data_IF_215892440342
#
_entry.id   IF_215892440342
#
_cell.length_a   1.000
_cell.length_b   1.000
_cell.length_c   1.000
_cell.angle_alpha   90.00
_cell.angle_beta   90.00
_cell.angle_gamma   90.00
#
_symmetry.space_group_name_H-M   'P 1'
#
loop_
_entity.id
_entity.type
_entity.pdbx_description
1 polymer ?
#
# COMPACT_ATOMS: atom_id res chain seq x y z
N UNK A 1 1.75 -11.56 9.06
CA UNK A 1 2.98 -11.31 9.35
C UNK A 1 4.08 -12.55 9.88
N UNK A 2 3.27 -13.69 10.64
CA UNK A 2 4.17 -14.67 10.71
C UNK A 2 4.77 -15.32 10.00
N UNK A 3 4.03 -15.67 8.66
CA UNK A 3 5.23 -15.99 7.82
C UNK A 3 6.43 -15.38 6.99
N UNK A 4 6.18 -13.76 7.26
CA UNK A 4 7.41 -12.92 7.02
C UNK A 4 8.45 -12.74 7.87
N UNK A 5 8.27 -12.63 9.40
CA UNK A 5 9.10 -12.94 10.09
C UNK A 5 9.81 -14.24 9.92
N UNK A 6 9.29 -15.61 9.50
CA UNK A 6 10.09 -16.72 9.41
C UNK A 6 10.78 -16.43 7.51
N UNK A 7 10.61 -15.99 6.89
CA UNK A 7 10.93 -15.67 5.40
C UNK A 7 12.38 -15.83 5.50
N UNK A 8 13.05 -16.78 4.60
CA UNK A 8 14.83 -16.89 4.51
C UNK A 8 15.16 -15.91 3.42
N UNK A 9 13.78 -15.46 2.59
CA UNK A 9 14.35 -14.12 1.07
C UNK A 9 14.04 -12.66 2.06
N UNK A 10 15.16 -11.89 1.25
CA UNK A 10 15.05 -10.52 1.69
C UNK A 10 14.19 -9.82 1.37
N UNK A 11 13.56 -10.36 0.21
CA UNK A 11 12.12 -9.53 -0.19
C UNK A 11 10.88 -10.62 -0.40
N UNK A 12 9.64 -10.17 -0.18
CA UNK A 12 8.49 -11.15 -0.51
C UNK A 12 7.01 -10.18 -0.81
N UNK A 13 5.93 -10.62 -1.52
CA UNK A 13 5.15 -10.05 -2.01
C UNK A 13 4.04 -10.44 -0.81
N UNK A 14 3.29 -9.86 -0.06
CA UNK A 14 2.08 -9.69 0.29
C UNK A 14 0.77 -9.54 -0.39
N UNK A 15 0.10 -10.41 -1.16
CA UNK A 15 -0.74 -10.38 -2.56
C UNK A 15 -2.18 -10.52 -1.62
N UNK A 16 -3.26 -10.30 -1.81
CA UNK A 16 -4.42 -10.63 -1.30
C UNK A 16 -5.05 -11.69 -2.46
N UNK A 17 -5.96 -11.97 -1.87
CA UNK A 17 -6.15 -13.51 -2.68
C UNK A 17 -7.42 -12.46 -3.65
N UNK A 18 -7.88 -11.64 -3.59
CA UNK A 18 -8.40 -10.91 -4.87
C UNK A 18 -7.63 -10.05 -5.65
N UNK A 19 -6.31 -10.34 -5.50
CA UNK A 19 -6.01 -9.59 -6.95
C UNK A 19 -5.74 -10.53 -7.94
N UNK A 20 -5.93 -9.87 -9.05
CA UNK A 20 -5.76 -10.74 -10.51
C UNK A 20 -5.04 -9.82 -11.48
N UNK A 21 -4.21 -10.77 -12.37
CA UNK A 21 -3.79 -10.69 -13.22
C UNK A 21 -4.45 -10.12 -14.10
N UNK A 22 -4.96 -9.11 -14.63
CA UNK A 22 -5.59 -8.98 -16.13
C UNK A 22 -4.73 -9.31 -17.45
N UNK A 23 -3.19 -9.38 -17.79
CA UNK A 23 -2.78 -9.57 -18.64
C UNK A 23 -1.33 -10.68 -18.41
N UNK A 24 -0.81 -11.30 -19.51
CA UNK A 24 0.56 -12.08 -18.41
C UNK A 24 2.05 -10.68 -18.37
N UNK A 25 2.37 -10.93 -17.25
CA UNK A 25 3.40 -9.93 -16.71
C UNK A 25 4.60 -10.98 -15.91
N UNK A 26 5.71 -9.91 -16.22
CA UNK A 26 6.82 -10.45 -15.25
C UNK A 26 7.10 -10.26 -13.30
N UNK A 27 6.62 -11.01 -12.78
CA UNK A 27 6.51 -10.96 -11.33
C UNK A 27 8.23 -10.27 -11.23
N UNK A 28 9.48 -11.10 -11.80
CA UNK A 28 10.41 -10.57 -11.84
C UNK A 28 10.75 -9.01 -12.11
N UNK A 29 10.22 -8.40 -12.94
CA UNK A 29 10.26 -7.05 -13.23
C UNK A 29 9.45 -6.27 -12.46
N UNK A 30 8.57 -6.47 -11.57
CA UNK A 30 7.83 -5.97 -10.48
C UNK A 30 8.63 -5.74 -9.34
N UNK A 31 9.27 -7.07 -9.21
CA UNK A 31 10.37 -6.66 -7.72
C UNK A 31 11.56 -5.79 -8.35
N UNK A 32 12.26 -6.27 -9.32
CA UNK A 32 13.56 -5.11 -9.58
C UNK A 32 12.62 -3.87 -9.96
N UNK A 33 11.74 -3.68 -10.11
CA UNK A 33 11.50 -2.25 -10.76
C UNK A 33 11.67 -1.19 -9.05
N UNK A 34 10.11 -2.39 -8.24
CA UNK A 34 9.84 -1.93 -7.04
C UNK A 34 11.76 -1.96 -5.62
N UNK A 35 12.25 -2.60 -6.10
CA UNK A 35 13.61 -2.57 -5.03
C UNK A 35 14.98 -1.46 -5.47
N UNK A 36 14.39 -1.14 -6.88
CA UNK A 36 15.02 0.45 -7.56
C UNK A 36 14.47 1.50 -6.45
N UNK A 37 13.21 1.69 -6.47
CA UNK A 37 12.83 2.30 -5.79
C UNK A 37 11.37 2.34 -5.15
N UNK A 38 11.65 1.89 -3.98
CA UNK A 38 10.64 0.95 -2.83
C UNK A 38 9.58 2.47 -2.64
N UNK A 39 8.34 1.94 -2.79
CA UNK A 39 7.03 3.08 -3.07
C UNK A 39 6.53 2.33 -1.56
N UNK A 40 5.78 3.31 -0.50
CA UNK A 40 4.61 3.22 0.13
C UNK A 40 3.91 4.51 -0.68
N UNK A 41 2.74 3.95 -0.75
CA UNK A 41 1.62 5.20 -1.00
C UNK A 41 0.91 5.40 0.32
N UNK A 42 -0.03 6.88 0.16
CA UNK A 42 -0.85 7.08 1.36
C UNK A 42 -1.64 7.61 0.87
N UNK A 43 -2.54 7.51 1.59
CA UNK A 43 -3.78 8.82 0.16
C UNK A 43 -4.67 9.38 1.72
N UNK A 44 -5.47 11.02 1.59
CA UNK A 44 -6.18 11.12 2.35
C UNK A 44 -7.57 10.86 2.52
N UNK A 45 -8.00 9.31 1.87
CA UNK A 45 -9.18 9.11 2.07
C UNK A 45 -9.41 7.62 2.90
N UNK A 46 -9.22 8.15 4.35
CA UNK A 46 -9.53 7.75 5.72
C UNK A 46 -10.85 8.11 5.96
N UNK A 47 -11.63 7.53 5.38
CA UNK A 47 -12.94 7.80 5.60
C UNK A 47 -14.38 7.01 6.64
N UNK A 48 -13.65 6.29 7.23
CA UNK A 48 -14.95 4.99 7.96
C UNK A 48 -13.60 4.64 9.38
N UNK A 49 -14.83 4.31 10.49
CA UNK A 49 -14.28 4.37 11.60
C UNK A 49 -13.50 2.89 11.58
N UNK A 50 -13.75 1.83 10.75
CA UNK A 50 -13.00 1.16 10.71
C UNK A 50 -11.49 0.68 9.87
N UNK A 51 -11.27 1.90 9.13
CA UNK A 51 -9.78 2.75 8.81
C UNK A 51 -9.03 2.97 9.48
N UNK A 52 -9.84 4.33 10.14
CA UNK A 52 -9.17 5.03 11.73
C UNK A 52 -8.69 3.90 12.62
N UNK A 53 -9.53 2.78 12.51
CA UNK A 53 -9.59 2.06 13.60
C UNK A 53 -8.05 1.48 13.44
N UNK A 54 -8.31 0.46 12.31
CA UNK A 54 -6.60 -0.10 12.12
C UNK A 54 -5.15 0.93 11.63
N UNK A 55 -5.34 1.84 11.17
CA UNK A 55 -4.40 3.10 11.01
C UNK A 55 -4.25 3.18 12.96
N UNK A 56 -5.00 3.43 13.93
CA UNK A 56 -5.04 3.97 15.08
C UNK A 56 -4.11 2.77 16.19
N UNK A 57 -4.54 1.05 15.40
CA UNK A 57 -3.95 -0.08 16.11
C UNK A 57 -2.34 0.03 15.65
N UNK A 58 -1.99 0.29 14.38
CA UNK A 58 -0.90 0.32 14.03
C UNK A 58 0.13 0.93 14.89
N UNK A 59 -0.53 2.73 14.71
CA UNK A 59 0.18 3.79 15.71
C UNK A 59 0.45 3.32 17.35
N UNK A 60 -0.51 2.49 17.83
CA UNK A 60 -0.41 2.03 18.89
C UNK A 60 0.61 0.97 19.36
N UNK A 61 0.42 -0.29 18.59
CA UNK A 61 1.71 -1.10 18.41
C UNK A 61 3.25 -0.16 18.58
N UNK A 62 3.41 0.84 17.14
CA UNK A 62 4.29 1.36 17.51
C UNK A 62 4.76 2.63 18.41
N UNK A 63 3.88 2.60 19.91
CA UNK A 63 3.52 3.30 20.79
C UNK A 63 3.65 4.79 20.27
N UNK A 64 3.08 5.24 19.42
CA UNK A 64 2.59 6.48 18.59
C UNK A 64 1.42 7.30 18.50
N UNK A 65 1.71 8.86 18.51
CA UNK A 65 0.21 9.30 18.10
C UNK A 65 0.16 8.66 16.69
N UNK A 66 -1.18 9.06 16.30
CA UNK A 66 -1.98 8.83 15.26
C UNK A 66 -1.90 10.14 13.97
N UNK A 67 -1.34 11.37 15.09
CA UNK A 67 -0.75 12.84 14.82
C UNK A 67 0.12 12.58 13.45
N UNK A 68 1.29 11.50 14.17
CA UNK A 68 2.81 11.88 13.71
C UNK A 68 2.42 11.01 12.65
N UNK A 69 1.50 10.61 12.10
CA UNK A 69 1.43 9.64 10.67
C UNK A 69 0.36 10.69 9.54
N UNK A 70 -0.63 11.81 10.58
CA UNK A 70 -1.57 12.18 9.72
C UNK A 70 -2.53 11.47 9.76
N UNK A 71 -3.52 11.60 10.76
CA UNK A 71 -4.54 11.26 11.19
C UNK A 71 -5.94 10.38 9.87
N UNK A 72 -5.66 11.38 8.75
CA UNK A 72 -6.23 11.19 7.60
C UNK A 72 -6.20 10.24 6.57
N UNK A 73 -4.83 9.99 6.96
CA UNK A 73 -4.03 9.21 5.74
C UNK A 73 -4.05 7.91 6.23
N UNK A 74 -4.51 7.58 5.56
CA UNK A 74 -4.72 5.94 4.32
C UNK A 74 -3.58 5.02 4.12
N UNK A 75 -3.20 4.24 4.51
CA UNK A 75 -1.53 3.32 4.02
C UNK A 75 -1.95 1.75 3.38
N UNK A 76 -3.00 1.14 3.31
CA UNK A 76 -3.14 0.13 2.59
C UNK A 76 -4.15 0.48 1.11
N UNK A 77 -3.18 1.35 0.59
CA UNK A 77 -3.90 1.53 -0.71
C UNK A 77 -3.98 0.52 -1.77
N UNK A 78 -3.41 -1.21 -1.91
CA UNK A 78 -3.34 -1.78 -3.07
C UNK A 78 -3.75 -3.11 -2.65
N UNK A 79 -3.25 -3.79 -3.45
CA UNK A 79 -4.01 -5.35 -3.13
C UNK A 79 -2.17 -6.32 -2.89
N UNK A 80 -1.54 -5.67 -3.58
CA UNK A 80 -0.13 -5.84 -3.84
C UNK A 80 1.28 -4.94 -3.06
N UNK A 81 1.92 -5.81 -1.96
CA UNK A 81 2.53 -4.76 -1.00
C UNK A 81 4.36 -5.94 -1.15
N UNK A 82 5.08 -5.59 -1.88
CA UNK A 82 5.85 -5.66 -1.50
C UNK A 82 6.94 -5.43 -0.51
N UNK A 83 7.56 -6.08 0.78
CA UNK A 83 8.71 -5.95 1.75
C UNK A 83 9.39 -6.43 2.11
N UNK A 84 10.40 -6.01 2.73
CA UNK A 84 11.78 -6.20 2.95
C UNK A 84 11.56 -7.16 4.18
N UNK A 85 12.83 -7.97 4.37
CA UNK A 85 12.98 -8.73 5.39
C UNK A 85 13.58 -7.94 6.52
N UNK A 86 14.07 -7.38 6.27
CA UNK A 86 15.36 -6.60 6.85
C UNK A 86 14.52 -5.63 8.12
N UNK A 87 13.21 -5.05 7.15
CA UNK A 87 12.33 -4.12 7.69
C UNK A 87 11.41 -4.70 8.87
N UNK A 88 11.23 -6.11 8.22
CA UNK A 88 10.21 -6.93 9.13
C UNK A 88 10.95 -6.88 10.45
N UNK A 89 12.79 -7.27 10.52
CA UNK A 89 12.95 -7.69 11.12
C UNK A 89 13.27 -6.67 12.41
N UNK A 90 13.59 -5.09 11.59
CA UNK A 90 13.56 -4.12 12.31
C UNK A 90 12.48 -3.60 13.20
N UNK A 91 11.00 -3.98 12.86
CA UNK A 91 9.41 -3.67 13.28
C UNK A 91 9.91 -4.50 14.37
N UNK A 92 10.03 -5.49 14.05
CA UNK A 92 9.83 -6.93 15.27
C UNK A 92 10.38 -6.47 16.58
N UNK A 93 11.87 -5.96 16.41
CA UNK A 93 12.49 -5.39 17.52
C UNK A 93 12.26 -4.42 17.73
N UNK A 94 12.00 -3.23 17.12
CA UNK A 94 11.34 -1.67 17.62
C UNK A 94 9.96 -2.29 18.49
N UNK A 95 9.34 -2.90 18.08
CA UNK A 95 8.08 -3.46 19.47
C UNK A 95 8.45 -3.92 20.04
N UNK A 96 9.20 -4.91 20.01
CA UNK A 96 9.68 -5.39 21.68
C UNK A 96 10.48 -5.02 22.51
N UNK A 97 11.26 -3.85 21.75
CA UNK A 97 12.25 -3.18 22.68
C UNK A 97 11.31 -1.94 23.60
N UNK A 98 10.43 -1.63 22.46
CA UNK A 98 9.28 -0.34 22.96
C UNK A 98 8.30 -0.34 24.04
N UNK A 99 8.04 -1.83 24.10
CA UNK A 99 7.40 -2.56 25.04
C UNK A 99 7.51 -3.17 26.27
N UNK A 100 8.74 -3.79 25.99
CA UNK A 100 9.73 -4.86 27.06
C UNK A 100 8.47 -6.13 26.88
N UNK A 101 8.35 -6.42 25.90
CA UNK A 101 7.47 -7.88 25.72
C UNK A 101 7.82 -8.14 24.24
N UNK A 102 7.31 -9.85 24.07
CA UNK A 102 7.28 -10.33 22.86
C UNK A 102 6.45 -9.98 21.78
N UNK A 103 6.75 -9.86 20.23
CA UNK A 103 5.69 -8.85 19.42
C UNK A 103 4.67 -9.60 19.41
N UNK A 104 4.22 -10.75 19.91
CA UNK A 104 2.57 -11.07 19.54
C UNK A 104 1.49 -11.17 20.65
N UNK A 105 2.35 -10.34 21.80
CA UNK A 105 1.91 -9.94 23.18
C UNK A 105 1.30 -8.53 22.94
N UNK A 106 2.65 -7.62 22.56
CA UNK A 106 2.61 -6.40 21.86
C UNK A 106 1.48 -6.02 20.96
N UNK A 107 1.24 -6.86 20.06
CA UNK A 107 0.28 -6.51 18.66
C UNK A 107 -1.00 -6.80 19.37
N UNK A 108 -1.10 -8.33 19.78
CA UNK A 108 -2.38 -8.93 20.01
C UNK A 108 -3.35 -7.80 21.23
N UNK A 109 -2.58 -7.52 22.27
CA UNK A 109 -3.01 -5.98 23.43
C UNK A 109 -3.29 -4.68 22.97
N UNK A 110 -2.64 -4.35 21.75
CA UNK A 110 -2.77 -2.78 21.08
C UNK A 110 -4.11 -2.99 20.05
N UNK A 111 -4.60 -3.90 19.97
CA UNK A 111 -5.88 -3.52 18.58
C UNK A 111 -5.81 -4.70 17.47
N UNK A 112 -4.33 -5.30 17.57
CA UNK A 112 -3.94 -6.46 16.56
C UNK A 112 -4.19 -5.89 14.94
N UNK A 113 -3.38 -4.81 14.83
CA UNK A 113 -3.07 -4.25 13.63
C UNK A 113 -3.53 -5.06 12.12
N UNK A 114 -4.07 -4.46 11.11
CA UNK A 114 -3.38 -5.03 9.78
C UNK A 114 -1.53 -4.97 9.68
N UNK A 115 -0.64 -5.96 9.05
CA UNK A 115 0.25 -6.12 8.85
C UNK A 115 1.11 -5.71 8.12
N UNK A 116 0.33 -5.04 7.35
CA UNK A 116 0.72 -4.31 6.09
C UNK A 116 0.70 -2.33 6.23
N UNK A 117 -0.44 -2.32 7.14
CA UNK A 117 -0.54 -0.83 7.65
C UNK A 117 0.98 -0.37 8.92
N UNK A 118 0.94 -1.48 9.91
CA UNK A 118 2.01 -1.62 10.62
C UNK A 118 3.51 -1.53 10.05
N UNK A 119 3.53 -2.44 8.95
CA UNK A 119 4.80 -2.34 8.10
C UNK A 119 5.00 -0.77 7.57
N UNK A 120 4.22 -0.33 6.73
CA UNK A 120 4.33 0.77 6.09
C UNK A 120 4.18 1.62 6.92
N UNK A 121 3.60 1.94 8.17
CA UNK A 121 3.87 2.94 8.87
C UNK A 121 5.57 2.74 9.73
N UNK A 122 6.07 1.62 10.09
CA UNK A 122 7.06 1.69 10.49
C UNK A 122 8.05 2.03 9.69
N UNK A 123 8.03 2.10 8.76
CA UNK A 123 9.13 2.65 7.30
C UNK A 123 8.99 4.23 7.21
N UNK A 124 7.69 4.58 7.98
CA UNK A 124 7.45 6.38 7.67
C UNK A 124 7.76 6.71 9.09
N UNK A 125 7.68 5.99 10.42
CA UNK A 125 8.47 6.31 11.55
C UNK A 125 9.78 6.58 10.84
N UNK A 126 10.53 5.61 10.56
CA UNK A 126 11.96 5.26 11.06
C UNK A 126 12.88 6.20 10.07
N UNK A 127 11.83 6.43 8.81
CA UNK A 127 12.03 7.49 7.73
C UNK A 127 12.41 8.96 8.70
N UNK A 128 11.88 9.29 9.37
CA UNK A 128 11.99 10.66 10.35
C UNK A 128 13.02 10.56 11.62
N UNK A 129 13.11 9.23 11.85
CA UNK A 129 13.78 9.07 12.60
C UNK A 129 15.33 9.04 12.99
N UNK A 130 15.66 8.43 11.34
CA UNK A 130 16.92 7.78 11.37
C UNK A 130 17.10 8.07 9.93
N UNK A 131 18.62 8.35 9.88
CA UNK A 131 19.46 7.97 8.24
C UNK A 131 19.50 7.07 7.63
N UNK A 132 18.96 5.88 8.56
CA UNK A 132 19.58 4.52 8.28
C UNK A 132 19.00 4.08 6.50
N UNK A 133 19.92 3.98 5.71
CA UNK A 133 19.46 3.84 4.14
C UNK A 133 18.62 3.12 3.82
N UNK A 134 18.21 1.39 4.81
CA UNK A 134 17.09 0.69 4.46
C UNK A 134 15.86 1.68 5.03
N UNK A 135 15.58 2.76 5.83
CA UNK A 135 14.17 3.59 5.27
C UNK A 135 14.31 4.76 4.24
N UNK A 136 15.41 5.26 4.47
CA UNK A 136 15.67 6.45 3.00
C UNK A 136 15.31 6.57 2.17
N UNK A 137 16.17 4.80 1.59
CA UNK A 137 15.46 4.66 -0.13
C UNK A 137 13.66 4.84 -0.04
N UNK A 138 13.12 4.22 0.88
CA UNK A 138 11.71 4.54 0.29
C UNK A 138 11.02 5.96 0.30
N UNK A 139 10.48 6.00 -1.10
CA UNK A 139 9.22 6.86 -1.56
C UNK A 139 7.75 6.86 -0.43
N UNK A 140 7.65 7.91 0.24
CA UNK A 140 6.26 7.89 0.37
C UNK A 140 5.59 8.94 -0.05
N UNK A 141 4.56 8.33 -1.55
CA UNK A 141 3.79 8.76 -2.25
C UNK A 141 2.20 9.36 -1.67
N UNK A 142 2.13 10.07 -1.88
CA UNK A 142 0.42 10.78 -1.63
C UNK A 142 -0.70 10.42 -2.84
N UNK A 143 -1.12 9.38 -3.00
CA UNK A 143 -2.25 8.83 -4.00
C UNK A 143 -2.56 10.38 -4.90
N UNK A 144 -2.87 11.03 -4.27
CA UNK A 144 -3.58 12.45 -4.56
C UNK A 144 -2.67 13.21 -5.71
N UNK A 145 -1.23 13.32 -5.22
CA UNK A 145 -0.47 14.06 -5.85
C UNK A 145 -0.43 13.14 -7.09
N UNK A 146 -0.10 11.98 -7.00
CA UNK A 146 0.18 11.66 -8.28
C UNK A 146 -1.15 11.50 -9.38
N UNK A 147 -2.18 11.32 -8.56
CA UNK A 147 -3.29 11.42 -9.59
C UNK A 147 -3.46 13.18 -10.13
N UNK A 148 -2.86 13.83 -9.60
CA UNK A 148 -2.94 15.37 -10.55
C UNK A 148 -2.07 15.45 -11.37
N UNK A 149 -0.87 14.56 -10.92
CA UNK A 149 0.45 14.63 -11.79
C UNK A 149 0.26 14.00 -13.15
N UNK A 150 -0.95 12.77 -12.83
CA UNK A 150 -0.64 11.96 -14.28
C UNK A 150 -2.40 12.38 -15.09
N UNK A 151 -3.01 13.81 -14.46
CA UNK A 151 -3.70 13.88 -15.31
C UNK A 151 -5.20 13.30 -14.82
N UNK A 152 -5.27 12.67 -13.93
CA UNK A 152 -6.57 11.99 -13.41
C UNK A 152 -6.94 12.26 -11.96
N UNK A 153 -6.82 13.87 -11.61
CA UNK A 153 -7.25 14.76 -10.62
C UNK A 153 -8.99 14.64 -10.58
N UNK A 154 -9.57 14.98 -11.68
CA UNK A 154 -11.02 14.71 -11.51
C UNK A 154 -11.48 13.53 -11.43
N UNK A 155 -10.77 12.24 -11.44
CA UNK A 155 -11.29 10.99 -10.93
C UNK A 155 -11.34 11.02 -9.57
N UNK A 156 -10.65 12.25 -8.91
CA UNK A 156 -11.25 12.03 -7.05
C UNK A 156 -12.34 11.89 -6.73
N UNK A 157 -13.18 12.55 -7.58
CA UNK A 157 -14.65 12.91 -6.76
C UNK A 157 -15.40 11.74 -7.30
N UNK A 158 -14.83 10.52 -7.79
CA UNK A 158 -15.47 9.11 -8.00
C UNK A 158 -15.28 8.62 -7.17
N UNK A 159 -13.78 8.41 -6.80
CA UNK A 159 -13.55 7.50 -5.69
C UNK A 159 -13.52 8.25 -4.25
N UNK A 160 -13.78 9.70 -4.26
CA UNK A 160 -14.16 9.80 -2.73
C UNK A 160 -15.60 9.26 -2.47
N UNK A 161 -16.28 8.77 -3.09
CA UNK A 161 -17.99 8.47 -3.06
C UNK A 161 -17.40 6.78 -2.76
N UNK A 162 -16.73 5.97 -3.03
CA UNK A 162 -16.42 4.80 -2.19
C UNK A 162 -15.60 4.43 -1.13
N UNK A 163 -16.08 3.88 -0.32
CA UNK A 163 -15.85 3.78 0.93
C UNK A 163 -15.05 2.30 1.56
N UNK A 164 -14.51 2.26 2.45
CA UNK A 164 -13.81 1.26 2.97
C UNK A 164 -12.33 0.66 2.85
N UNK A 165 -12.27 1.24 2.06
CA UNK A 165 -10.73 0.53 0.87
C UNK A 165 -9.69 1.72 0.58
N UNK A 166 -8.16 1.53 0.12
CA UNK A 166 -7.91 2.70 -0.94
C UNK A 166 -8.21 2.97 -2.02
N UNK A 167 -7.54 3.69 -2.45
CA UNK A 167 -7.91 4.00 -4.17
C UNK A 167 -7.16 3.16 -5.23
N UNK A 168 -5.89 2.58 -4.49
CA UNK A 168 -5.29 1.43 -6.22
C UNK A 168 -6.10 0.13 -5.85
N UNK A 169 -6.49 -0.42 -4.76
CA UNK A 169 -7.71 -1.25 -4.49
C UNK A 169 -9.04 -1.12 -5.28
N UNK A 170 -9.14 0.11 -5.39
CA UNK A 170 -10.41 0.50 -6.23
C UNK A 170 -10.43 1.30 -7.27
N UNK A 171 -9.15 1.01 -8.26
CA UNK A 171 -8.83 1.87 -9.33
C UNK A 171 -9.49 1.30 -10.50
N UNK A 172 -9.84 0.07 -10.67
CA UNK A 172 -10.39 -0.42 -11.45
C UNK A 172 -11.94 0.33 -11.57
N UNK A 173 -12.56 0.64 -11.03
CA UNK A 173 -13.62 2.00 -11.19
C UNK A 173 -13.19 2.84 -12.12
N UNK A 174 -11.86 3.47 -12.19
CA UNK A 174 -11.39 4.20 -13.16
C UNK A 174 -11.44 4.32 -14.84
N UNK A 175 -11.07 2.56 -15.03
CA UNK A 175 -12.01 2.30 -16.25
C UNK A 175 -12.97 2.35 -16.51
N UNK A 176 -14.07 2.85 -16.03
CA UNK A 176 -15.05 3.40 -16.29
C UNK A 176 -15.66 4.84 -17.44
N UNK A 177 -14.22 5.41 -17.23
CA UNK A 177 -14.29 6.60 -17.37
C UNK A 177 -12.92 7.08 -18.56
N UNK A 178 -12.99 6.47 -19.76
CA UNK A 178 -12.63 6.65 -21.00
C UNK A 178 -11.66 7.86 -21.08
N UNK A 179 -12.27 9.18 -20.52
CA UNK A 179 -10.73 10.07 -20.47
C UNK A 179 -9.46 10.00 -19.22
N UNK A 180 -10.00 9.00 -18.24
CA UNK A 180 -8.99 9.04 -17.60
C UNK A 180 -8.05 7.99 -17.46
N UNK A 181 -8.59 6.85 -17.84
CA UNK A 181 -8.07 5.78 -18.97
C UNK A 181 -6.66 5.76 -18.78
N UNK A 182 -6.09 6.43 -19.51
CA UNK A 182 -4.61 6.99 -19.83
C UNK A 182 -3.58 7.17 -19.04
N UNK A 183 -4.21 8.20 -18.20
CA UNK A 183 -3.09 8.69 -16.84
C UNK A 183 -3.23 7.67 -15.70
N UNK A 184 -4.79 7.07 -16.02
CA UNK A 184 -4.34 5.79 -14.70
C UNK A 184 -3.00 4.54 -14.98
N UNK A 185 -3.40 4.72 -16.25
CA UNK A 185 -2.57 3.30 -16.83
C UNK A 185 -0.94 3.71 -16.89
N UNK A 186 -0.41 5.16 -17.14
CA UNK A 186 0.68 5.66 -16.98
C UNK A 186 1.09 5.43 -15.62
N UNK A 187 0.41 6.60 -14.53
CA UNK A 187 0.67 5.63 -13.03
C UNK A 187 0.65 4.72 -12.58
N UNK A 188 0.01 3.14 -13.00
CA UNK A 188 -0.27 2.37 -12.86
C UNK A 188 1.45 1.80 -13.26
N UNK A 189 1.92 1.99 -14.38
CA UNK A 189 3.10 1.59 -15.47
C UNK A 189 4.37 2.20 -14.42
N UNK A 190 4.14 3.12 -13.91
CA UNK A 190 5.64 4.01 -13.33
C UNK A 190 5.70 3.54 -11.86
N UNK A 191 4.32 2.83 -11.38
CA UNK A 191 4.20 2.47 -9.74
C UNK A 191 4.84 0.78 -10.34
N UNK A 192 4.83 0.49 -11.20
CA UNK A 192 4.87 -1.08 -11.23
C UNK A 192 3.75 -2.02 -10.52
N UNK A 193 2.77 -1.36 -10.53
CA UNK A 193 1.14 -1.79 -9.89
C UNK A 193 1.20 -2.80 -11.06
N UNK A 194 0.89 -3.99 -10.63
CA UNK A 194 0.68 -5.48 -11.74
C UNK A 194 -1.09 -5.98 -11.48
N UNK A 195 -1.19 -6.14 -9.98
CA UNK A 195 -2.27 -7.13 -9.71
C UNK A 195 -3.17 -6.14 -8.61
N UNK A 196 -4.33 -6.30 -9.32
CA UNK A 196 -5.50 -5.33 -8.92
C UNK A 196 -6.82 -6.04 -8.41
N UNK A 197 -6.98 -5.71 -7.74
CA UNK A 197 -8.76 -6.08 -7.06
C UNK A 197 -9.69 -5.26 -8.56
N UNK A 198 -10.25 -6.71 -9.17
CA UNK A 198 -11.50 -6.43 -10.34
C UNK A 198 -12.69 -7.27 -10.04
N UNK A 199 -13.37 -6.90 -9.08
CA UNK A 199 -14.94 -7.20 -8.31
C UNK A 199 -15.64 -7.48 -9.42
N UNK A 200 -15.50 -6.87 -10.49
CA UNK A 200 -16.37 -7.42 -12.15
C UNK A 200 -15.49 -7.11 -13.55
N UNK A 201 -15.59 -8.24 -13.91
CA UNK A 201 -15.09 -8.30 -15.32
C UNK A 201 -15.80 -7.35 -16.31
N UNK A 202 -16.73 -7.42 -16.17
CA UNK A 202 -17.61 -6.12 -17.34
C UNK A 202 -17.82 -5.21 -16.94
N UNK A 203 -16.75 -4.59 -16.14
CA UNK A 203 -16.34 -3.11 -15.50
C UNK A 203 -15.84 -2.01 -16.61
N UNK A 204 -15.54 -2.42 -17.96
CA UNK A 204 -15.07 -1.75 -19.04
C UNK A 204 -14.64 -3.07 -20.19
N UNK A 205 -15.21 -2.74 -21.58
CA UNK A 205 -14.70 -2.65 -22.68
C UNK A 205 -13.60 -4.04 -22.90
N UNK A 206 -13.65 -4.87 -22.99
CA UNK A 206 -12.30 -5.66 -22.96
C UNK A 206 -11.03 -5.31 -23.65
N UNK A 207 -11.34 -4.17 -24.66
CA UNK A 207 -10.32 -3.52 -25.23
C UNK A 207 -9.51 -2.66 -24.39
N UNK A 208 -10.57 -2.22 -23.94
CA UNK A 208 -10.04 -0.89 -22.42
C UNK A 208 -9.12 -1.59 -21.33
N UNK A 209 -9.39 -2.62 -20.93
CA UNK A 209 -8.76 -3.67 -19.93
C UNK A 209 -7.54 -3.89 -20.72
N UNK A 210 -7.64 -4.38 -21.97
CA UNK A 210 -6.50 -4.97 -22.52
C UNK A 210 -5.57 -3.86 -23.13
N UNK A 211 -6.20 -2.68 -23.12
CA UNK A 211 -4.87 -1.28 -23.44
C UNK A 211 -4.40 -0.63 -22.44
N UNK A 212 -5.33 -0.72 -21.24
CA UNK A 212 -4.57 -0.23 -20.24
C UNK A 212 -3.52 -0.93 -19.52
N UNK A 213 -3.54 -2.19 -19.47
CA UNK A 213 -2.52 -3.20 -18.86
C UNK A 213 -1.56 -3.83 -20.07
N UNK A 214 -1.59 -3.55 -20.87
CA UNK A 214 -0.43 -3.86 -22.08
C UNK A 214 0.48 -3.18 -22.46
N UNK A 215 1.87 -3.58 -22.52
CA UNK A 215 3.35 -2.66 -22.46
C UNK A 215 3.42 -2.12 -23.86
#
# INVERSE_FOLDING_TARGET
>A
MAAAMELKYDWALWLDSEAIAVQPFSIRQTFDSYIKNPTIFRSKMTNTDFMRAIIGSSANVLNRDIESFGQKFWNLESVEWIFEKAVIDDLVQYVENTHNQDFWTAWATRGSPFEISLYNMHVQARKLETTNPMFTKYQIIETETEMERFGIGAARAIMDTMTGTGMLERGYELFKVAEVVPGFSAMLKKFGQRLFRLDDLGIAPPEVLANTLFW
#
